data_IF_142046981094
#
_entry.id   IF_142046981094
#
_cell.length_a   1.000
_cell.length_b   1.000
_cell.length_c   1.000
_cell.angle_alpha   90.00
_cell.angle_beta   90.00
_cell.angle_gamma   90.00
#
_symmetry.space_group_name_H-M   'P 1'
#
loop_
_entity.id
_entity.type
_entity.pdbx_description
1 polymer ?
#
# COMPACT_ATOMS: atom_id res chain seq x y z
N UNK A 1 -26.21 -8.78 13.41
CA UNK A 1 -27.25 -7.67 14.08
C UNK A 1 -25.51 -6.79 14.22
N UNK A 2 -24.92 -5.95 13.61
CA UNK A 2 -23.74 -4.93 13.97
C UNK A 2 -24.30 -4.43 15.31
N UNK A 3 -23.25 -4.03 16.16
CA UNK A 3 -23.10 -3.83 17.36
C UNK A 3 -23.41 -2.47 17.27
N UNK A 4 -23.70 -1.38 17.83
CA UNK A 4 -23.68 0.28 17.55
C UNK A 4 -21.80 0.60 17.93
N UNK A 5 -21.66 1.48 17.16
CA UNK A 5 -20.49 1.72 16.48
C UNK A 5 -19.82 2.76 18.40
N UNK A 6 -18.80 1.61 19.09
CA UNK A 6 -18.36 2.59 20.42
C UNK A 6 -16.99 2.77 19.70
N UNK A 7 -17.26 3.87 19.89
CA UNK A 7 -15.78 5.00 19.62
C UNK A 7 -15.23 5.57 20.44
N UNK A 8 -13.65 5.23 20.95
CA UNK A 8 -13.01 5.98 21.53
C UNK A 8 -12.85 7.17 21.54
N UNK A 9 -12.64 8.21 21.86
CA UNK A 9 -12.48 9.61 21.59
C UNK A 9 -10.80 9.84 21.17
N UNK A 10 -9.60 8.64 21.54
CA UNK A 10 -8.30 8.53 21.40
C UNK A 10 -8.24 7.25 20.40
N UNK A 11 -9.18 7.10 19.46
CA UNK A 11 -9.08 5.73 18.38
C UNK A 11 -8.14 6.23 16.90
N UNK A 12 -7.22 5.20 17.04
CA UNK A 12 -6.21 5.47 15.89
C UNK A 12 -7.14 4.66 14.47
N UNK A 13 -8.24 4.43 14.40
CA UNK A 13 -8.65 3.97 13.46
C UNK A 13 -9.50 4.91 12.71
N UNK A 14 -8.87 4.87 11.25
CA UNK A 14 -9.36 6.08 10.45
C UNK A 14 -10.57 5.46 9.99
N UNK A 15 -11.93 5.69 10.62
CA UNK A 15 -13.37 5.91 10.06
C UNK A 15 -13.68 4.79 8.63
N UNK A 16 -14.55 4.00 8.62
CA UNK A 16 -14.87 3.35 7.51
C UNK A 16 -15.23 4.25 5.80
N UNK A 17 -15.42 5.11 6.15
CA UNK A 17 -16.66 6.19 5.67
C UNK A 17 -15.06 6.90 4.34
N UNK A 18 -14.40 7.06 5.26
CA UNK A 18 -13.16 7.86 4.36
C UNK A 18 -12.18 6.74 3.78
N UNK A 19 -12.01 5.22 4.27
CA UNK A 19 -11.68 4.29 3.22
C UNK A 19 -12.28 4.02 2.29
N UNK A 20 -13.65 3.65 2.05
CA UNK A 20 -14.90 3.55 1.13
C UNK A 20 -14.57 4.60 0.21
N UNK A 21 -14.75 5.82 0.46
CA UNK A 21 -14.29 7.07 -0.63
C UNK A 21 -12.86 7.07 -1.61
N UNK A 22 -12.07 6.64 -0.44
CA UNK A 22 -10.70 6.15 -1.60
C UNK A 22 -11.10 4.73 -2.18
N UNK A 23 -11.89 3.77 -1.73
CA UNK A 23 -12.31 2.98 -2.39
C UNK A 23 -13.25 3.15 -4.34
N UNK A 24 -14.11 3.74 -3.72
CA UNK A 24 -14.53 4.57 -4.74
C UNK A 24 -13.95 5.15 -5.72
N UNK A 25 -13.17 6.40 -5.19
CA UNK A 25 -12.17 6.75 -5.79
C UNK A 25 -11.12 5.90 -7.03
N UNK A 26 -10.43 5.16 -6.44
CA UNK A 26 -9.73 4.30 -7.00
C UNK A 26 -10.58 3.70 -7.76
N UNK A 27 -11.90 2.92 -8.12
CA UNK A 27 -12.43 2.61 -8.91
C UNK A 27 -12.97 3.01 -10.12
N UNK A 28 -13.45 4.25 -9.44
CA UNK A 28 -13.55 5.41 -10.48
C UNK A 28 -12.68 5.96 -11.71
N UNK A 29 -10.90 5.99 -11.20
CA UNK A 29 -10.11 6.76 -11.70
C UNK A 29 -9.85 5.62 -12.87
N UNK A 30 -9.76 4.18 -12.26
CA UNK A 30 -9.45 2.84 -12.86
C UNK A 30 -10.13 2.47 -14.07
N UNK A 31 -9.45 2.82 -15.15
CA UNK A 31 -10.34 1.90 -16.04
C UNK A 31 -10.62 0.41 -16.34
N UNK A 32 -11.85 -0.42 -16.70
CA UNK A 32 -12.42 -1.43 -16.94
C UNK A 32 -11.42 -2.80 -17.36
N UNK A 33 -10.62 -3.49 -16.92
CA UNK A 33 -9.35 -4.59 -17.09
C UNK A 33 -9.54 -4.63 -18.38
N UNK A 34 -10.88 -4.98 -19.40
CA UNK A 34 -10.95 -5.14 -20.50
C UNK A 34 -10.65 -4.03 -21.49
N UNK A 35 -10.37 -2.57 -21.20
CA UNK A 35 -9.50 -2.18 -22.11
C UNK A 35 -8.14 -2.17 -21.98
N UNK A 36 -7.54 -2.32 -21.04
CA UNK A 36 -6.32 -2.47 -20.43
C UNK A 36 -5.50 -3.75 -21.76
N UNK A 37 -5.92 -4.81 -21.26
CA UNK A 37 -5.73 -5.87 -22.63
C UNK A 37 -5.30 -5.41 -24.52
N UNK A 38 -6.11 -4.61 -24.20
CA UNK A 38 -5.83 -3.98 -25.72
C UNK A 38 -4.58 -2.99 -26.33
N UNK A 39 -3.70 -2.11 -25.10
CA UNK A 39 -2.53 -1.51 -25.12
C UNK A 39 -1.43 -2.04 -24.92
N UNK A 40 -1.19 -3.44 -24.46
CA UNK A 40 0.03 -4.12 -24.47
C UNK A 40 0.08 -5.19 -25.47
N UNK A 41 -0.84 -4.98 -26.41
CA UNK A 41 0.13 -5.85 -27.67
C UNK A 41 0.45 -5.77 -28.91
N UNK A 42 1.29 -4.68 -29.13
CA UNK A 42 2.41 -4.23 -29.97
C UNK A 42 3.82 -4.20 -29.52
N UNK A 43 4.98 -4.62 -30.17
CA UNK A 43 6.24 -5.10 -30.16
C UNK A 43 6.85 -3.47 -29.82
N UNK A 44 6.15 -3.03 -28.66
CA UNK A 44 6.85 -1.17 -28.13
C UNK A 44 8.17 -1.91 -27.11
N UNK A 45 8.66 -1.04 -27.89
CA UNK A 45 10.35 -0.93 -26.59
C UNK A 45 9.99 -0.62 -25.20
N UNK A 46 10.29 -1.19 -24.60
CA UNK A 46 10.00 -1.77 -23.14
C UNK A 46 10.73 -0.62 -22.36
N UNK A 47 9.44 0.53 -22.11
CA UNK A 47 9.95 2.14 -21.69
C UNK A 47 10.27 2.03 -20.15
N UNK A 48 9.91 3.69 -19.43
CA UNK A 48 9.67 3.92 -18.51
C UNK A 48 8.07 4.56 -18.38
N UNK A 49 7.58 4.10 -17.10
CA UNK A 49 5.70 5.55 -17.32
C UNK A 49 6.31 6.51 -16.17
N UNK A 50 6.17 7.76 -17.15
CA UNK A 50 6.14 9.02 -16.74
C UNK A 50 7.73 9.64 -15.90
N UNK A 51 7.78 9.79 -14.43
CA UNK A 51 9.32 10.22 -13.92
C UNK A 51 9.84 8.77 -14.09
N UNK A 52 9.43 7.83 -13.89
CA UNK A 52 9.84 6.26 -12.87
C UNK A 52 10.92 6.20 -13.31
N UNK A 53 11.88 5.46 -13.04
CA UNK A 53 13.38 4.68 -13.40
C UNK A 53 13.40 3.21 -13.51
N UNK A 54 12.25 2.71 -13.60
CA UNK A 54 12.16 1.63 -13.58
C UNK A 54 11.16 1.21 -14.72
N UNK A 55 11.62 -0.03 -15.47
CA UNK A 55 11.44 -0.22 -16.93
C UNK A 55 9.78 -0.91 -16.88
N UNK A 56 8.99 -0.63 -17.58
CA UNK A 56 7.79 -1.72 -17.23
C UNK A 56 7.33 -3.12 -17.26
N UNK A 57 8.00 -3.65 -18.09
CA UNK A 57 8.60 -5.15 -17.56
C UNK A 57 8.69 -5.42 -16.54
N UNK A 58 9.93 -4.74 -15.79
CA UNK A 58 9.92 -5.00 -14.26
C UNK A 58 8.75 -5.11 -13.06
N UNK A 59 8.23 -3.95 -13.63
CA UNK A 59 7.12 -3.34 -12.39
C UNK A 59 6.04 -4.65 -12.88
N UNK A 60 6.06 -4.95 -13.99
CA UNK A 60 5.05 -5.78 -14.47
C UNK A 60 4.85 -7.38 -13.93
N UNK A 61 6.29 -7.94 -13.74
CA UNK A 61 6.90 -8.96 -12.97
C UNK A 61 6.66 -8.70 -11.59
N UNK A 62 7.23 -7.28 -11.11
CA UNK A 62 7.04 -7.23 -9.33
C UNK A 62 5.86 -7.43 -9.19
N UNK A 63 4.89 -6.94 -9.78
CA UNK A 63 3.33 -6.78 -9.84
C UNK A 63 2.69 -8.39 -9.56
N UNK A 64 3.10 -9.13 -10.79
CA UNK A 64 2.78 -10.61 -10.68
C UNK A 64 3.42 -11.67 -9.50
N UNK A 65 4.67 -11.20 -9.39
CA UNK A 65 4.86 -11.69 -8.22
C UNK A 65 4.64 -11.89 -6.88
N UNK A 66 4.04 -10.57 -6.56
CA UNK A 66 3.42 -10.44 -5.57
C UNK A 66 2.16 -10.73 -5.31
N UNK A 67 1.25 -10.70 -6.69
CA UNK A 67 -0.35 -11.46 -6.76
C UNK A 67 -0.20 -12.86 -6.75
N UNK A 68 0.93 -13.72 -7.13
CA UNK A 68 0.69 -14.73 -7.18
C UNK A 68 0.93 -15.23 -5.37
N UNK A 69 1.84 -14.08 -4.64
CA UNK A 69 2.11 -14.46 -3.46
C UNK A 69 1.06 -14.14 -2.48
N UNK A 70 0.13 -13.20 -2.98
CA UNK A 70 -1.10 -13.34 -1.49
C UNK A 70 -2.09 -14.35 -2.12
N UNK A 71 -2.67 -14.66 -3.48
CA UNK A 71 -3.02 -15.59 -4.03
C UNK A 71 -3.26 -17.02 -3.36
N UNK A 72 -2.15 -17.48 -3.07
CA UNK A 72 -1.79 -18.78 -2.23
C UNK A 72 -1.88 -18.41 -0.99
N UNK A 73 -2.04 -17.25 -0.13
CA UNK A 73 -2.37 -16.73 1.09
C UNK A 73 -3.66 -16.36 1.44
N UNK A 74 -4.37 -17.80 1.14
CA UNK A 74 -6.15 -17.22 1.59
C UNK A 74 -5.96 -17.22 3.27
N UNK A 75 -6.82 -15.93 3.57
CA UNK A 75 -6.31 -15.40 4.64
C UNK A 75 -8.19 -15.23 5.66
N UNK A 76 -8.54 -16.22 6.27
CA UNK A 76 -9.30 -16.20 7.67
C UNK A 76 -10.90 -16.21 6.74
N UNK A 77 -11.87 -16.99 7.30
CA UNK A 77 -12.90 -17.31 6.68
C UNK A 77 -14.12 -16.05 7.37
N UNK A 78 -14.55 -15.32 5.98
CA UNK A 78 -15.49 -14.12 6.79
C UNK A 78 -17.07 -14.63 6.85
N UNK A 79 -17.01 -15.93 7.24
CA UNK A 79 -18.43 -16.19 8.03
C UNK A 79 -18.69 -15.87 9.50
N UNK A 80 -17.62 -15.33 10.16
CA UNK A 80 -17.64 -14.76 12.07
C UNK A 80 -17.10 -13.48 12.30
N UNK A 81 -16.36 -12.81 10.87
CA UNK A 81 -15.48 -11.46 11.62
C UNK A 81 -15.85 -10.93 10.09
N UNK A 82 -16.32 -9.17 10.54
CA UNK A 82 -16.72 -8.58 9.94
C UNK A 82 -15.72 -7.67 8.83
N UNK A 83 -14.40 -7.64 9.54
CA UNK A 83 -13.15 -7.45 8.92
C UNK A 83 -12.05 -8.64 9.40
N UNK A 84 -11.34 -8.32 7.87
CA UNK A 84 -10.49 -9.91 7.43
C UNK A 84 -9.24 -9.64 7.95
N UNK A 85 -8.51 -8.12 8.13
CA UNK A 85 -6.96 -7.99 8.48
C UNK A 85 -7.03 -6.57 8.81
N UNK A 86 -6.18 -6.20 9.51
CA UNK A 86 -6.11 -4.76 9.63
C UNK A 86 -3.91 -4.30 8.92
N UNK A 87 -4.91 -3.06 8.07
CA UNK A 87 -3.45 -2.57 7.72
C UNK A 87 -3.02 -1.06 8.66
N UNK A 88 -1.91 -1.33 9.06
CA UNK A 88 -1.14 -0.06 9.80
C UNK A 88 -0.47 0.87 9.20
N UNK A 89 -0.31 2.14 10.00
CA UNK A 89 0.94 2.90 9.32
C UNK A 89 1.58 3.29 10.58
N UNK A 90 2.97 2.89 10.85
CA UNK A 90 3.18 2.89 12.24
C UNK A 90 4.42 4.03 11.51
N UNK A 91 5.55 4.48 12.75
CA UNK A 91 6.37 5.17 12.75
C UNK A 91 7.91 4.81 13.21
N UNK A 92 9.14 5.13 12.60
CA UNK A 92 10.29 4.25 12.93
C UNK A 92 10.35 3.68 13.95
N UNK A 93 9.29 4.02 15.22
CA UNK A 93 9.68 3.88 16.57
C UNK A 93 8.70 2.52 16.50
N UNK A 94 8.45 1.86 15.59
CA UNK A 94 6.96 0.85 15.95
C UNK A 94 5.86 1.49 16.54
N UNK A 95 5.74 2.83 16.66
CA UNK A 95 4.18 3.14 17.23
C UNK A 95 3.46 3.16 16.43
N UNK A 96 2.25 2.61 16.25
CA UNK A 96 0.97 2.93 15.30
C UNK A 96 0.74 4.12 15.36
N UNK A 97 0.35 4.97 13.95
CA UNK A 97 -0.25 6.41 13.83
C UNK A 97 -1.57 6.39 13.42
N UNK A 98 -1.77 4.92 12.76
CA UNK A 98 -3.31 5.06 12.18
C UNK A 98 -3.46 3.69 11.78
N UNK A 99 -4.66 3.04 12.00
CA UNK A 99 -5.42 1.65 11.72
C UNK A 99 -6.57 1.85 10.27
N UNK A 100 -6.05 0.74 9.57
CA UNK A 100 -7.47 0.76 8.94
C UNK A 100 -7.83 -0.75 8.90
N UNK A 101 -9.66 -1.21 9.17
CA UNK A 101 -10.29 -2.53 9.47
C UNK A 101 -10.37 -2.57 7.85
N UNK A 102 -9.79 -3.66 7.36
CA UNK A 102 -10.24 -4.57 6.52
C UNK A 102 -11.36 -4.82 6.21
N UNK A 103 -12.21 -4.52 5.24
CA UNK A 103 -13.25 -5.24 5.37
C UNK A 103 -13.91 -6.39 4.02
N UNK A 104 -12.74 -5.88 2.79
CA UNK A 104 -12.77 -6.34 1.70
C UNK A 104 -11.76 -7.51 1.75
N UNK A 105 -11.73 -9.17 0.96
CA UNK A 105 -10.47 -9.45 0.52
C UNK A 105 -9.62 -9.08 0.01
N UNK A 106 -8.24 -9.37 0.48
CA UNK A 106 -6.90 -8.60 -0.28
C UNK A 106 -6.28 -7.72 0.18
N UNK A 107 -5.11 -7.37 0.04
CA UNK A 107 -4.52 -6.33 -0.25
C UNK A 107 -4.97 -5.52 -0.93
N UNK A 108 -6.03 -4.68 -0.91
CA UNK A 108 -6.18 -3.68 -1.94
C UNK A 108 -5.41 -2.30 -1.31
N UNK A 109 -5.04 -1.52 -2.73
CA UNK A 109 -4.44 -0.31 -2.74
C UNK A 109 -4.92 0.51 -1.84
N UNK A 110 -6.20 0.95 -1.83
CA UNK A 110 -6.92 1.81 -1.84
C UNK A 110 -6.55 2.05 0.14
N UNK A 111 -6.46 0.75 0.94
CA UNK A 111 -6.14 0.96 2.39
C UNK A 111 -4.85 1.94 2.61
N UNK A 112 -3.97 1.42 1.56
CA UNK A 112 -2.35 2.42 2.00
C UNK A 112 -2.62 4.04 0.63
N UNK A 113 -3.75 4.57 0.97
CA UNK A 113 -3.86 5.70 -0.12
C UNK A 113 -4.17 6.23 1.25
N UNK A 114 -5.56 6.05 1.49
CA UNK A 114 -6.21 6.05 3.14
C UNK A 114 -4.83 6.81 3.33
N UNK A 115 -4.32 6.14 4.57
CA UNK A 115 -3.27 6.21 5.51
C UNK A 115 -2.43 6.96 5.11
N UNK A 116 -1.75 6.83 3.96
CA UNK A 116 -1.24 8.26 3.29
C UNK A 116 -1.66 9.34 3.05
N UNK A 117 -2.65 9.48 2.70
CA UNK A 117 -3.39 10.77 2.84
C UNK A 117 -3.62 11.27 4.14
N UNK A 118 -4.06 10.50 4.93
CA UNK A 118 -4.73 11.00 6.49
C UNK A 118 -3.14 11.36 7.35
N UNK A 119 -2.13 10.97 6.98
CA UNK A 119 -0.61 11.31 7.47
C UNK A 119 -0.18 12.59 7.13
N UNK A 120 -0.31 12.98 5.45
CA UNK A 120 -0.30 14.07 5.04
C UNK A 120 -1.45 15.03 5.48
N UNK A 121 -2.06 14.84 5.73
CA UNK A 121 -3.29 15.61 6.24
C UNK A 121 -2.54 16.76 7.55
N UNK A 122 -2.26 15.66 8.75
CA UNK A 122 -1.38 16.25 9.58
C UNK A 122 -0.46 16.54 9.91
N UNK A 123 0.90 16.65 8.31
CA UNK A 123 1.99 16.96 8.49
C UNK A 123 2.01 18.57 7.96
N UNK A 124 3.25 18.92 8.41
CA UNK A 124 3.36 20.29 8.01
C UNK A 124 3.86 20.35 6.19
N UNK A 125 3.28 21.26 5.56
CA UNK A 125 3.43 21.14 3.66
C UNK A 125 5.13 21.43 3.55
N UNK A 126 5.90 21.47 4.65
CA UNK A 126 7.56 21.65 4.17
C UNK A 126 7.71 19.85 4.24
N UNK A 127 7.29 19.30 5.05
CA UNK A 127 7.83 18.11 5.57
C UNK A 127 7.98 16.60 4.56
N UNK A 128 8.99 16.34 3.97
CA UNK A 128 9.33 15.11 3.53
C UNK A 128 9.32 14.10 4.34
N UNK A 129 9.01 12.85 3.32
CA UNK A 129 7.95 11.48 4.31
C UNK A 129 8.48 10.40 3.50
N UNK A 130 9.37 9.71 4.17
CA UNK A 130 9.89 8.22 3.47
C UNK A 130 8.82 6.72 4.04
N UNK A 131 8.14 6.24 2.78
CA UNK A 131 7.06 5.43 3.23
C UNK A 131 8.01 3.90 2.80
N UNK A 132 8.11 2.98 3.60
CA UNK A 132 8.18 1.56 3.58
C UNK A 132 7.35 0.77 3.42
N UNK A 133 7.09 0.48 2.06
CA UNK A 133 5.64 -0.84 1.68
C UNK A 133 6.19 -1.65 0.82
N UNK A 134 6.04 -3.22 1.24
CA UNK A 134 6.32 -4.25 0.50
C UNK A 134 6.05 -4.31 -1.15
N UNK A 135 5.19 -3.69 -1.46
CA UNK A 135 4.32 -3.60 -2.73
C UNK A 135 4.93 -1.88 -3.12
N UNK A 136 5.93 -0.92 -2.69
CA UNK A 136 6.26 0.59 -2.99
C UNK A 136 5.68 0.83 -4.31
N UNK A 137 6.94 0.15 -5.07
CA UNK A 137 7.35 0.11 -6.19
C UNK A 137 5.92 0.38 -7.82
N UNK A 138 4.60 -0.78 -7.11
CA UNK A 138 3.51 -1.02 -7.40
C UNK A 138 2.18 0.14 -7.34
N UNK A 139 3.06 0.65 -5.49
CA UNK A 139 1.69 2.16 -5.50
C UNK A 139 2.49 3.24 -6.21
N UNK A 140 3.86 3.39 -6.32
CA UNK A 140 3.94 4.71 -6.83
C UNK A 140 4.05 5.14 -7.92
N UNK A 141 4.24 3.29 -8.80
CA UNK A 141 3.80 3.17 -10.23
C UNK A 141 2.31 3.95 -10.68
N UNK A 142 1.01 3.57 -9.36
CA UNK A 142 -0.08 3.31 -9.59
C UNK A 142 -0.64 5.30 -9.53
N UNK A 143 0.10 5.68 -8.31
CA UNK A 143 0.23 7.26 -7.69
C UNK A 143 0.84 8.21 -9.44
N UNK A 144 1.65 7.52 -9.84
CA UNK A 144 2.31 8.51 -11.06
C UNK A 144 0.91 8.13 -12.10
N UNK A 145 0.49 7.04 -12.42
CA UNK A 145 -0.08 6.75 -13.37
C UNK A 145 -1.64 7.69 -13.38
N UNK A 146 -2.39 7.37 -12.49
CA UNK A 146 -3.52 7.80 -12.22
C UNK A 146 -3.81 9.01 -11.11
N UNK A 147 -2.25 9.69 -10.78
CA UNK A 147 -2.74 11.23 -10.43
C UNK A 147 -3.29 10.67 -8.85
N UNK A 148 -2.92 9.40 -8.44
CA UNK A 148 -3.15 9.94 -6.46
C UNK A 148 -2.13 9.91 -6.17
N UNK A 149 -2.67 10.97 -4.55
CA UNK A 149 -1.55 11.82 -3.80
C UNK A 149 -0.92 12.87 -4.68
N UNK A 150 -1.69 13.26 -5.94
CA UNK A 150 -0.33 14.41 -7.05
C UNK A 150 0.26 15.53 -5.93
N UNK A 151 -0.73 15.86 -5.11
CA UNK A 151 -0.90 16.79 -4.52
C UNK A 151 0.65 16.84 -3.08
N UNK A 152 0.69 15.59 -2.84
CA UNK A 152 2.45 14.59 -2.17
C UNK A 152 2.99 14.10 -2.72
N UNK A 153 3.02 14.13 -3.83
CA UNK A 153 4.20 13.24 -4.74
C UNK A 153 5.28 13.83 -4.48
N UNK A 154 6.04 14.82 -4.85
CA UNK A 154 7.19 15.68 -4.63
C UNK A 154 7.89 15.57 -3.26
N UNK A 155 7.29 15.13 -2.45
CA UNK A 155 7.42 14.92 -0.88
C UNK A 155 7.40 13.49 -0.29
N UNK A 156 6.99 12.87 -1.21
CA UNK A 156 6.88 11.33 -0.45
C UNK A 156 8.39 10.39 -0.90
N UNK A 157 9.56 9.76 -0.60
CA UNK A 157 9.85 9.15 -1.11
C UNK A 157 9.50 7.25 -0.73
N UNK A 158 9.10 7.01 -1.81
CA UNK A 158 8.99 5.21 -2.13
C UNK A 158 10.24 4.38 -1.80
N UNK A 159 10.04 3.37 -0.86
CA UNK A 159 11.29 2.33 -0.71
C UNK A 159 10.36 1.00 -0.55
N UNK A 160 10.75 0.02 -0.43
CA UNK A 160 10.49 -1.41 -0.39
C UNK A 160 11.04 -1.33 1.22
N UNK A 161 10.34 -2.79 1.68
CA UNK A 161 11.17 -3.00 2.97
C UNK A 161 12.28 -3.75 2.71
N UNK A 162 12.78 -3.93 3.49
CA UNK A 162 14.12 -4.61 3.64
C UNK A 162 14.36 -6.36 3.33
N UNK A 163 12.99 -6.63 4.19
CA UNK A 163 12.49 -8.16 4.07
C UNK A 163 12.21 -8.84 2.83
N UNK A 164 11.81 -7.87 2.02
CA UNK A 164 10.93 -7.83 0.81
C UNK A 164 11.69 -7.50 -0.35
N UNK A 165 12.82 -6.65 -0.72
CA UNK A 165 13.11 -5.62 -1.21
C UNK A 165 14.42 -6.85 -2.50
N UNK A 166 14.51 -8.00 -2.06
CA UNK A 166 14.88 -9.37 -2.69
C UNK A 166 14.38 -9.91 -3.69
N UNK A 167 12.95 -9.90 -2.83
CA UNK A 167 11.92 -10.42 -4.32
C UNK A 167 11.42 -9.86 -5.11
N UNK A 168 12.40 -8.60 -5.29
CA UNK A 168 11.69 -7.47 -6.60
C UNK A 168 12.53 -7.91 -7.73
N UNK A 169 12.37 -7.58 -8.95
CA UNK A 169 13.33 -7.37 -9.71
C UNK A 169 14.88 -6.68 -9.79
N UNK A 170 16.00 -6.92 -10.11
CA UNK A 170 17.20 -5.82 -10.27
C UNK A 170 16.70 -4.62 -10.34
N UNK A 171 16.45 -4.17 -11.38
CA UNK A 171 16.00 -2.16 -11.71
C UNK A 171 15.31 -1.87 -10.65
N UNK A 172 14.51 -2.64 -9.62
CA UNK A 172 13.34 -2.34 -9.11
C UNK A 172 14.19 -2.05 -7.52
N UNK A 173 14.93 -3.34 -7.54
CA UNK A 173 15.97 -3.12 -6.36
C UNK A 173 17.18 -2.19 -5.94
N UNK A 174 18.16 -0.95 -7.41
CA UNK A 174 18.34 -0.75 -7.65
C UNK A 174 18.27 0.63 -7.21
N UNK A 175 16.30 0.70 -7.95
CA UNK A 175 15.80 2.10 -7.35
C UNK A 175 15.11 2.40 -5.79
N UNK A 176 14.39 1.06 -5.45
CA UNK A 176 13.61 0.94 -4.58
C UNK A 176 14.36 0.01 -3.35
N UNK A 177 15.28 -0.01 -3.22
CA UNK A 177 16.10 -0.65 -1.98
C UNK A 177 16.16 0.15 -0.86
N UNK A 178 16.19 -0.09 0.34
CA UNK A 178 16.25 1.56 1.29
C UNK A 178 17.68 1.63 1.27
N UNK A 179 18.92 0.81 1.38
CA UNK A 179 20.16 1.60 1.48
C UNK A 179 20.33 2.28 -0.21
N UNK A 180 19.74 2.23 -0.76
CA UNK A 180 19.94 3.04 -2.36
C UNK A 180 19.20 4.30 -1.93
N UNK A 181 18.53 4.31 -0.76
CA UNK A 181 17.12 5.97 -1.43
C UNK A 181 18.01 6.52 -0.12
N UNK A 182 18.56 7.62 -0.51
CA UNK A 182 18.90 9.00 0.62
C UNK A 182 17.64 9.85 1.61
N UNK A 183 18.01 10.03 2.94
CA UNK A 183 17.10 9.85 3.91
C UNK A 183 16.47 9.00 4.63
N UNK A 184 16.32 8.01 4.05
CA UNK A 184 15.79 6.54 5.08
C UNK A 184 16.36 5.62 6.02
N UNK A 185 16.64 6.79 7.08
CA UNK A 185 17.32 6.86 8.50
C UNK A 185 15.86 6.94 9.30
N UNK A 186 14.99 7.83 8.88
CA UNK A 186 13.58 7.68 9.46
C UNK A 186 12.75 7.18 8.50
N UNK A 187 11.98 6.19 9.21
CA UNK A 187 10.81 5.07 8.01
C UNK A 187 9.36 5.49 8.64
N UNK A 188 8.60 5.56 7.30
CA UNK A 188 7.38 5.71 8.24
C UNK A 188 6.62 3.79 7.49
N UNK A 189 6.48 3.05 8.46
CA UNK A 189 6.63 1.01 7.95
C UNK A 189 5.12 1.11 7.49
N UNK A 190 4.56 0.32 6.88
CA UNK A 190 3.36 -0.09 6.52
C UNK A 190 3.77 -1.45 7.09
N UNK A 191 2.73 -2.45 8.04
CA UNK A 191 2.19 -3.74 8.19
C UNK A 191 1.01 -3.89 8.40
N UNK A 192 0.67 -5.12 7.35
CA UNK A 192 -0.75 -5.56 7.37
C UNK A 192 -0.79 -7.05 8.52
N UNK A 193 -1.42 -6.79 9.36
CA UNK A 193 -1.25 -7.39 10.33
C UNK A 193 -2.91 -8.78 10.18
N UNK A 194 -2.29 -9.59 9.60
CA UNK A 194 -2.94 -11.21 9.96
C UNK A 194 -3.11 -11.85 10.89
N UNK A 195 -3.61 -11.66 11.42
CA UNK A 195 -3.60 -12.23 12.56
C UNK A 195 -5.15 -12.93 13.06
N UNK A 196 -5.02 -14.53 12.79
CA UNK A 196 -5.71 -15.50 13.71
C UNK A 196 -5.13 -15.50 14.95
N UNK A 197 -5.77 -14.51 16.10
CA UNK A 197 -5.49 -14.45 17.23
C UNK A 197 -5.56 -15.82 18.06
N UNK A 198 -4.52 -17.09 18.16
CA UNK A 198 -4.95 -17.99 18.98
C UNK A 198 -4.33 -17.31 20.04
N UNK A 199 -4.95 -16.63 21.17
CA UNK A 199 -4.04 -17.08 22.60
C UNK A 199 -3.44 -17.64 22.95
N UNK A 200 -2.23 -18.03 22.95
CA UNK A 200 -1.70 -19.04 24.33
C UNK A 200 -0.99 -18.13 25.24
N UNK A 201 -1.56 -18.11 26.40
CA UNK A 201 -0.98 -18.02 27.89
C UNK A 201 -0.06 -19.09 28.03
N UNK A 202 1.61 -18.29 28.28
CA UNK A 202 1.85 -18.94 28.99
C UNK A 202 2.40 -19.00 30.08
N UNK A 203 1.85 -19.42 30.92
CA UNK A 203 2.24 -19.06 32.24
C UNK A 203 4.08 -19.09 32.90
#
# INVERSE_FOLDING_TARGET
>A
MRDPPRQHPKTVFIPETETEAWEQYVEEVRPNRADWKKVSHGDQEDGFEGPLKVLNSVLDSCKESFTAADENHQKSSTQWFDSTALMGLLCRHDRVLWLVNMTSPGERQHYALTLIDTLFQHLPLHFTVGILYDIACTLHRSCVRWKFLDQYINRIAFTISVFHAYGHGWQCQCVYHPRKCRGFVLQVCFRTSVQSFRFRTWT
#
